data_IF_130875380818
#
_entry.id   IF_130875380818
#
_cell.length_a   1.000
_cell.length_b   1.000
_cell.length_c   1.000
_cell.angle_alpha   90.00
_cell.angle_beta   90.00
_cell.angle_gamma   90.00
#
_symmetry.space_group_name_H-M   'P 1'
#
loop_
_entity.id
_entity.type
_entity.pdbx_description
1 polymer ?
#
# COMPACT_ATOMS: atom_id res chain seq x y z
N UNK A 1 -34.77 -21.91 29.94
CA UNK A 1 -34.48 -21.60 29.33
C UNK A 1 -33.58 -21.36 28.92
N UNK A 2 -32.67 -21.17 28.70
CA UNK A 2 -31.98 -20.61 27.87
C UNK A 2 -31.63 -19.77 27.37
N UNK A 3 -31.11 -19.41 27.05
CA UNK A 3 -31.02 -18.98 26.39
C UNK A 3 -29.98 -18.40 25.69
N UNK A 4 -29.47 -18.99 25.40
CA UNK A 4 -28.27 -18.36 24.79
C UNK A 4 -28.04 -17.93 24.78
N UNK A 5 -27.43 -17.28 24.25
CA UNK A 5 -26.87 -17.18 23.50
C UNK A 5 -26.25 -16.56 22.85
N UNK A 6 -25.67 -16.09 22.25
CA UNK A 6 -24.75 -16.41 21.94
C UNK A 6 -24.21 -15.34 21.65
N UNK A 7 -23.61 -15.13 20.99
CA UNK A 7 -22.65 -14.49 20.62
C UNK A 7 -22.13 -14.18 20.41
N UNK A 8 -21.92 -14.39 20.05
CA UNK A 8 -21.00 -14.25 19.58
C UNK A 8 -20.78 -13.49 19.07
N UNK A 9 -20.60 -13.43 18.79
CA UNK A 9 -19.99 -13.08 18.11
C UNK A 9 -19.40 -12.79 17.90
N UNK A 10 -19.37 -12.88 17.83
CA UNK A 10 -18.56 -12.98 16.42
C UNK A 10 -17.93 -11.73 16.25
N UNK A 11 -17.57 -11.64 16.87
CA UNK A 11 -16.95 -10.16 16.59
C UNK A 11 -15.97 -10.15 16.31
N UNK A 12 -15.96 -10.21 14.92
CA UNK A 12 -14.59 -10.12 14.34
C UNK A 12 -13.82 -9.34 14.70
N UNK A 13 -12.48 -9.86 15.06
CA UNK A 13 -11.63 -8.39 15.29
C UNK A 13 -11.83 -7.13 14.88
N UNK A 14 -11.60 -6.60 15.33
CA UNK A 14 -11.99 -5.77 14.71
C UNK A 14 -10.78 -5.61 13.78
N UNK A 15 -10.20 -5.12 13.10
CA UNK A 15 -9.60 -4.62 12.16
C UNK A 15 -8.23 -4.35 12.34
N UNK A 16 -7.63 -5.83 12.35
CA UNK A 16 -6.34 -5.66 12.31
C UNK A 16 -5.54 -4.81 10.95
N UNK A 17 -4.16 -4.66 11.00
CA UNK A 17 -3.40 -3.16 10.21
C UNK A 17 -3.62 -4.05 8.90
N UNK A 18 -3.66 -5.02 8.71
CA UNK A 18 -3.65 -5.68 6.66
C UNK A 18 -5.22 -5.50 6.84
N UNK A 19 -6.28 -5.58 7.36
CA UNK A 19 -7.72 -5.15 7.01
C UNK A 19 -7.87 -3.89 6.41
N UNK A 20 -6.93 -3.21 6.83
CA UNK A 20 -7.29 -1.64 6.72
C UNK A 20 -6.38 -1.71 5.19
N UNK A 21 -5.47 -2.26 5.05
CA UNK A 21 -5.01 -1.96 3.81
C UNK A 21 -5.89 -2.85 2.51
N UNK A 22 -6.68 -3.83 2.68
CA UNK A 22 -7.73 -4.25 2.07
C UNK A 22 -8.88 -3.41 2.15
N UNK A 23 -9.29 -2.95 2.93
CA UNK A 23 -10.19 -1.57 2.68
C UNK A 23 -10.16 -0.49 2.19
N UNK A 24 -8.97 -0.32 2.22
CA UNK A 24 -8.29 0.94 1.54
C UNK A 24 -8.38 1.01 -0.14
N UNK A 25 -7.49 -0.32 -0.24
CA UNK A 25 -8.10 -1.11 -1.92
C UNK A 25 -9.21 -0.82 -2.67
N UNK A 26 -10.17 -1.30 -1.39
CA UNK A 26 -11.55 -1.26 -2.08
C UNK A 26 -12.00 -0.05 -2.44
N UNK A 27 -11.74 1.04 -1.43
CA UNK A 27 -12.32 2.28 -1.39
C UNK A 27 -11.30 2.84 -2.87
N UNK A 28 -10.70 2.72 -3.06
CA UNK A 28 -9.56 2.78 -4.26
C UNK A 28 -10.22 3.10 -5.45
N UNK A 29 -10.45 1.53 -5.28
CA UNK A 29 -11.04 0.67 -6.79
C UNK A 29 -12.25 1.29 -7.20
N UNK A 30 -12.80 1.69 -6.12
CA UNK A 30 -14.55 2.35 -6.19
C UNK A 30 -14.56 3.64 -6.92
N UNK A 31 -13.30 3.91 -7.06
CA UNK A 31 -13.08 5.79 -6.97
C UNK A 31 -13.16 5.59 -8.50
N UNK A 32 -12.87 4.00 -9.41
CA UNK A 32 -12.37 4.43 -10.49
C UNK A 32 -13.57 4.81 -11.77
N UNK A 33 -13.46 5.32 -12.32
CA UNK A 33 -15.03 5.87 -12.99
C UNK A 33 -15.53 6.87 -12.97
N UNK A 34 -15.32 7.31 -11.52
CA UNK A 34 -16.26 8.16 -10.89
C UNK A 34 -15.82 9.94 -10.97
N UNK A 35 -16.77 10.50 -10.11
CA UNK A 35 -16.46 11.92 -10.60
C UNK A 35 -15.08 12.45 -9.99
N UNK A 36 -14.84 13.20 -11.20
CA UNK A 36 -13.47 13.96 -10.89
C UNK A 36 -13.71 15.21 -10.10
N UNK A 37 -15.06 15.74 -9.90
CA UNK A 37 -15.33 16.94 -8.88
C UNK A 37 -15.38 16.41 -7.92
N UNK A 38 -16.00 14.98 -7.45
CA UNK A 38 -16.78 14.83 -5.97
C UNK A 38 -15.19 14.07 -5.09
N UNK A 39 -14.03 13.50 -6.27
CA UNK A 39 -13.07 12.90 -5.43
C UNK A 39 -12.12 13.23 -5.83
N UNK A 40 -10.88 13.27 -4.94
CA UNK A 40 -9.31 13.17 -5.57
C UNK A 40 -9.03 12.06 -5.85
N UNK A 41 -9.28 10.73 -5.33
CA UNK A 41 -8.73 9.61 -6.39
C UNK A 41 -9.19 9.44 -7.58
N UNK A 42 -10.64 9.77 -7.79
CA UNK A 42 -11.08 9.54 -9.26
C UNK A 42 -10.42 10.67 -10.06
N UNK A 43 -10.06 12.05 -9.73
CA UNK A 43 -9.41 12.99 -10.16
C UNK A 43 -8.03 11.97 -10.78
N UNK A 44 -7.39 11.76 -10.17
CA UNK A 44 -6.06 10.70 -10.06
C UNK A 44 -6.24 10.24 -11.50
N UNK A 45 -7.41 9.11 -11.08
CA UNK A 45 -7.58 8.29 -12.27
C UNK A 45 -7.78 8.93 -13.59
N UNK A 46 -8.76 9.60 -13.57
CA UNK A 46 -9.01 10.61 -14.53
C UNK A 46 -7.88 11.36 -15.39
N UNK A 47 -6.45 11.83 -14.57
CA UNK A 47 -5.39 12.15 -15.07
C UNK A 47 -4.68 11.09 -15.59
N UNK A 48 -4.67 10.04 -15.19
CA UNK A 48 -4.12 8.80 -15.67
C UNK A 48 -2.47 8.81 -15.07
N UNK A 49 -2.07 7.58 -15.52
CA UNK A 49 -0.68 7.42 -14.98
C UNK A 49 0.45 8.41 -14.72
N UNK A 50 0.79 9.36 -15.23
CA UNK A 50 1.93 10.22 -15.80
C UNK A 50 1.04 10.81 -13.95
N UNK A 51 0.19 11.40 -13.59
CA UNK A 51 -0.01 12.05 -12.55
C UNK A 51 -0.10 11.44 -11.11
N UNK A 52 -0.23 9.85 -11.61
CA UNK A 52 -0.16 9.18 -10.47
C UNK A 52 1.21 9.00 -9.89
N UNK A 53 1.93 8.90 -10.97
CA UNK A 53 3.32 8.76 -10.79
C UNK A 53 4.04 9.41 -10.17
N UNK A 54 3.63 10.93 -10.77
CA UNK A 54 4.52 12.14 -10.43
C UNK A 54 4.61 11.89 -9.09
N UNK A 55 3.16 11.94 -8.30
CA UNK A 55 2.53 11.95 -7.03
C UNK A 55 2.98 11.26 -6.14
N UNK A 56 3.59 9.84 -6.19
CA UNK A 56 4.67 9.03 -5.88
C UNK A 56 5.93 9.51 -5.71
N UNK A 57 6.59 9.96 -6.69
CA UNK A 57 7.40 10.78 -6.80
C UNK A 57 7.71 11.38 -5.48
N UNK A 58 6.71 13.14 -5.69
CA UNK A 58 6.76 13.68 -4.87
C UNK A 58 6.53 13.46 -3.41
N UNK A 59 5.75 12.57 -3.27
CA UNK A 59 5.62 11.65 -1.59
C UNK A 59 7.10 11.09 -1.12
N UNK A 60 7.53 10.97 -1.72
CA UNK A 60 8.90 9.99 -1.40
C UNK A 60 9.73 10.97 -1.31
N UNK A 61 10.36 11.83 -1.73
CA UNK A 61 11.05 12.99 -1.69
C UNK A 61 10.78 13.73 -0.16
N UNK A 62 9.01 13.63 0.23
CA UNK A 62 8.45 14.53 1.10
C UNK A 62 8.74 13.73 2.37
N UNK A 63 9.14 12.42 2.87
CA UNK A 63 9.00 11.33 3.43
C UNK A 63 10.52 11.70 3.63
N UNK A 64 11.63 11.47 2.76
CA UNK A 64 13.06 12.16 3.15
C UNK A 64 13.21 13.49 3.89
N UNK A 65 12.79 14.26 3.30
CA UNK A 65 12.52 15.78 4.24
C UNK A 65 12.11 15.55 5.40
N UNK A 66 10.75 14.89 5.83
CA UNK A 66 10.23 14.46 7.05
C UNK A 66 11.21 13.67 7.34
N UNK A 67 11.67 12.73 7.38
CA UNK A 67 12.62 11.86 8.42
C UNK A 67 13.85 12.93 8.72
N UNK A 68 14.26 13.52 8.19
CA UNK A 68 15.54 14.19 8.50
C UNK A 68 14.74 15.40 9.67
N UNK A 69 14.04 15.94 9.29
CA UNK A 69 13.35 17.25 10.25
C UNK A 69 12.95 16.27 11.59
N UNK A 70 12.43 15.10 11.45
CA UNK A 70 12.22 14.16 12.79
C UNK A 70 13.68 13.95 13.67
N UNK A 71 14.73 13.82 12.66
CA UNK A 71 15.63 13.46 13.74
C UNK A 71 16.19 14.82 14.07
N UNK A 72 16.16 15.83 14.27
CA UNK A 72 16.77 17.13 14.74
C UNK A 72 15.53 17.21 15.79
N UNK A 73 14.15 18.05 15.50
CA UNK A 73 12.99 17.98 16.38
C UNK A 73 12.54 16.67 17.08
N UNK A 74 12.83 15.65 17.26
CA UNK A 74 12.51 14.48 18.15
C UNK A 74 11.11 14.18 18.08
N UNK A 75 10.26 14.71 17.11
CA UNK A 75 8.94 14.05 16.63
C UNK A 75 8.87 14.65 15.38
N UNK A 76 8.05 12.85 15.51
CA UNK A 76 8.32 11.59 14.25
C UNK A 76 6.35 12.25 13.57
N UNK A 77 5.64 12.51 13.89
CA UNK A 77 4.39 12.38 14.00
C UNK A 77 4.39 12.83 11.91
N UNK A 78 5.12 13.97 11.95
CA UNK A 78 4.91 14.21 10.32
C UNK A 78 5.61 13.62 9.47
N UNK A 79 6.39 12.40 9.94
CA UNK A 79 7.37 11.86 9.62
C UNK A 79 5.98 10.49 9.01
N UNK A 80 5.11 10.00 10.05
CA UNK A 80 3.97 9.09 9.78
C UNK A 80 3.00 9.62 8.74
N UNK A 81 2.75 11.12 9.42
CA UNK A 81 1.96 11.24 7.71
C UNK A 81 2.26 11.33 6.43
N UNK A 82 3.56 11.26 6.54
CA UNK A 82 4.23 11.31 4.90
C UNK A 82 4.60 10.03 4.40
N UNK A 83 4.94 9.36 5.57
CA UNK A 83 4.76 7.52 4.77
C UNK A 83 3.56 7.27 4.45
N UNK A 84 2.35 7.59 5.27
CA UNK A 84 1.11 7.38 5.10
C UNK A 84 0.66 7.96 3.63
N UNK A 85 0.98 8.67 3.37
CA UNK A 85 0.36 9.41 2.17
C UNK A 85 1.47 9.02 0.89
N UNK A 86 2.47 8.28 1.26
CA UNK A 86 3.23 8.02 0.00
C UNK A 86 2.66 6.29 -0.09
N UNK A 87 2.26 5.63 0.70
CA UNK A 87 1.41 4.65 0.77
C UNK A 87 -0.18 4.26 -0.30
N UNK A 88 -0.57 5.57 0.80
CA UNK A 88 -1.72 5.76 0.08
C UNK A 88 -1.64 6.00 -1.73
N UNK A 89 -0.57 6.94 -1.73
CA UNK A 89 -0.44 7.02 -3.50
C UNK A 89 -0.13 5.84 -3.98
N UNK A 90 0.68 5.05 -3.63
CA UNK A 90 1.31 3.54 -4.17
C UNK A 90 0.13 2.91 -4.34
N UNK A 91 -1.10 2.30 -3.16
CA UNK A 91 -2.24 1.71 -3.23
C UNK A 91 -2.97 2.32 -4.84
N UNK A 92 -2.72 3.79 -4.96
CA UNK A 92 -3.27 4.41 -5.77
C UNK A 92 -3.03 3.84 -7.16
N UNK A 93 -1.79 3.95 -7.52
CA UNK A 93 -0.97 3.12 -8.53
C UNK A 93 -0.89 1.94 -8.73
N UNK A 94 -1.44 1.00 -7.78
CA UNK A 94 -1.50 -0.67 -7.43
C UNK A 94 -3.38 -0.52 -8.82
N UNK A 95 -4.37 0.30 -7.50
CA UNK A 95 -5.40 -0.10 -8.33
C UNK A 95 -5.28 -0.01 -10.00
N UNK A 96 -4.78 1.16 -10.35
CA UNK A 96 -4.60 1.59 -11.54
C UNK A 96 -4.19 0.43 -12.60
N UNK A 97 -3.11 -0.19 -11.85
CA UNK A 97 -2.24 -1.26 -12.63
C UNK A 97 -3.55 -2.81 -12.65
N UNK A 98 -4.25 -2.43 -11.92
CA UNK A 98 -5.29 -3.66 -11.53
C UNK A 98 -5.07 -4.39 -10.89
N UNK A 99 -4.18 -4.14 -9.90
CA UNK A 99 -3.14 -4.87 -8.59
C UNK A 99 -3.88 -4.17 -7.26
N UNK A 100 -3.70 -5.72 -6.35
CA UNK A 100 -4.34 -5.11 -5.14
C UNK A 100 -3.29 -4.67 -4.04
N UNK A 101 -3.38 -4.09 -2.57
CA UNK A 101 -2.40 -4.46 -1.18
C UNK A 101 -1.88 -6.13 -1.14
N UNK A 102 -2.87 -7.04 -1.61
CA UNK A 102 -2.60 -8.14 -1.22
C UNK A 102 -1.38 -9.00 -2.22
N UNK A 103 -1.43 -8.62 -3.44
CA UNK A 103 -0.06 -8.86 -3.74
C UNK A 103 0.81 -8.11 -3.64
N UNK A 104 1.16 -7.19 -2.65
CA UNK A 104 2.58 -6.70 -2.61
C UNK A 104 2.66 -7.30 -0.85
N UNK A 105 1.72 -7.74 0.05
CA UNK A 105 1.66 -8.05 1.14
C UNK A 105 2.24 -9.63 0.54
N UNK A 106 1.81 -10.00 0.15
CA UNK A 106 2.42 -11.52 -0.70
C UNK A 106 3.52 -11.64 -0.78
N UNK A 107 4.24 -10.70 -1.88
CA UNK A 107 5.42 -10.92 -1.72
C UNK A 107 6.45 -10.43 -0.70
N UNK A 108 5.60 -9.56 -0.17
CA UNK A 108 6.88 -9.60 1.44
C UNK A 108 6.66 -10.26 2.49
N UNK A 109 5.51 -11.59 2.70
CA UNK A 109 5.32 -12.81 3.29
C UNK A 109 6.69 -13.53 2.57
N UNK A 110 6.90 -13.84 1.24
CA UNK A 110 7.50 -14.77 0.86
C UNK A 110 8.63 -14.16 1.20
N UNK A 111 9.34 -12.97 1.26
CA UNK A 111 10.63 -12.72 1.51
C UNK A 111 10.84 -12.73 3.11
N UNK A 112 9.91 -12.87 4.04
CA UNK A 112 10.14 -13.20 5.52
C UNK A 112 10.81 -14.59 5.27
N UNK A 113 11.73 -14.54 6.24
CA UNK A 113 12.52 -15.69 6.37
C UNK A 113 13.72 -15.92 5.58
N UNK A 114 13.88 -15.44 4.00
CA UNK A 114 14.89 -15.14 3.29
C UNK A 114 16.39 -14.30 4.03
N UNK A 115 17.55 -14.40 3.69
CA UNK A 115 18.55 -13.54 3.58
C UNK A 115 18.17 -12.82 2.52
N UNK A 116 18.88 -11.65 3.04
CA UNK A 116 19.39 -10.50 1.70
C UNK A 116 20.27 -11.23 0.78
N UNK A 117 21.31 -12.34 1.16
CA UNK A 117 21.78 -13.26 -0.04
C UNK A 117 21.06 -13.98 -0.28
N UNK A 118 20.20 -14.88 -0.23
CA UNK A 118 19.43 -15.38 -0.43
C UNK A 118 18.08 -14.81 -1.75
N UNK A 119 17.33 -13.79 -1.31
CA UNK A 119 17.14 -13.04 -2.26
C UNK A 119 17.70 -12.47 -3.50
N UNK A 120 18.97 -12.17 -3.41
CA UNK A 120 19.46 -11.67 -4.19
C UNK A 120 19.78 -12.81 -5.55
N UNK A 121 20.14 -14.12 -4.84
CA UNK A 121 20.72 -15.47 -5.72
C UNK A 121 19.40 -15.84 -6.29
N UNK A 122 18.07 -16.15 -5.83
CA UNK A 122 16.75 -15.94 -6.20
C UNK A 122 16.49 -15.06 -7.43
N UNK A 123 16.99 -13.96 -7.20
CA UNK A 123 16.42 -13.10 -8.89
C UNK A 123 17.29 -12.97 -9.87
N UNK A 124 18.76 -13.27 -9.39
CA UNK A 124 19.64 -13.71 -10.27
C UNK A 124 19.28 -14.88 -10.95
N UNK A 125 18.68 -15.87 -10.29
CA UNK A 125 18.47 -17.24 -11.09
C UNK A 125 17.25 -17.04 -11.50
N UNK A 126 16.08 -16.52 -11.65
CA UNK A 126 15.05 -16.01 -12.42
C UNK A 126 15.53 -15.23 -14.01
N UNK A 127 16.41 -14.24 -13.21
CA UNK A 127 17.41 -13.53 -14.82
C UNK A 127 17.39 -14.28 -15.83
N UNK A 128 17.93 -15.58 -15.02
CA UNK A 128 18.99 -16.11 -16.15
C UNK A 128 18.00 -17.15 -16.74
N UNK A 129 17.25 -17.54 -16.25
CA UNK A 129 15.83 -18.32 -16.76
C UNK A 129 15.18 -17.25 -17.99
N UNK A 130 14.44 -16.47 -17.43
CA UNK A 130 14.30 -15.58 -18.81
C UNK A 130 14.53 -14.90 -19.87
N UNK A 131 16.25 -14.74 -19.87
CA UNK A 131 17.56 -14.54 -21.00
C UNK A 131 17.64 -15.19 -20.98
N UNK A 132 17.88 -16.60 -20.46
CA UNK A 132 18.69 -17.82 -21.21
C UNK A 132 18.12 -18.90 -21.84
N UNK A 133 16.59 -18.57 -22.00
CA UNK A 133 15.57 -19.44 -22.81
C UNK A 133 16.01 -20.60 -23.76
#
# INVERSE_FOLDING_TARGET
MNPSTPDTTGSAPLDTPSDTLARLGQVIDGRKGGDPEQSYVSRLFHKGDDAILKKIGEEATEVVMAAKDARHSGDASKLVGEVADLWFHCLVMLSHYDLQPAHVLAELERREGLSGLEEKALRKSREREQNGG
#
